data_IF_883384353582
#
_entry.id   IF_883384353582
#
_cell.length_a   1.000
_cell.length_b   1.000
_cell.length_c   1.000
_cell.angle_alpha   90.00
_cell.angle_beta   90.00
_cell.angle_gamma   90.00
#
_symmetry.space_group_name_H-M   'P 1'
#
loop_
_entity.id
_entity.type
_entity.pdbx_description
1 polymer ?
#
# COMPACT_ATOMS: atom_id res chain seq x y z
N UNK A 1 9.94 28.68 -51.61
CA UNK A 1 9.41 29.17 -50.37
C UNK A 1 10.62 28.55 -49.56
N UNK A 2 11.38 29.88 -48.66
CA UNK A 2 12.71 29.51 -47.76
C UNK A 2 12.64 29.11 -46.73
N UNK A 3 12.57 27.65 -45.97
CA UNK A 3 12.09 27.53 -44.17
C UNK A 3 13.16 27.96 -43.90
N UNK A 4 12.41 28.95 -43.15
CA UNK A 4 13.21 29.95 -41.59
C UNK A 4 14.21 29.04 -41.44
N UNK A 5 15.09 28.79 -41.04
CA UNK A 5 15.90 27.87 -39.64
C UNK A 5 16.02 28.54 -38.38
N UNK A 6 14.56 27.92 -37.74
CA UNK A 6 15.42 29.16 -36.44
C UNK A 6 16.40 28.46 -35.78
N UNK A 7 17.45 29.89 -35.76
CA UNK A 7 18.83 29.57 -34.84
C UNK A 7 18.52 29.40 -33.45
N UNK A 8 18.43 27.90 -33.00
CA UNK A 8 17.47 27.33 -31.98
C UNK A 8 19.34 26.69 -30.95
N UNK A 9 18.87 27.76 -30.14
CA UNK A 9 20.23 27.13 -29.11
C UNK A 9 19.35 26.35 -28.25
N UNK A 10 20.72 24.98 -28.31
CA UNK A 10 20.11 23.83 -27.32
C UNK A 10 19.84 23.87 -26.24
N UNK A 11 18.94 23.51 -25.74
CA UNK A 11 17.89 23.41 -24.59
C UNK A 11 18.44 22.68 -23.63
N UNK A 12 19.60 21.55 -23.79
CA UNK A 12 20.18 20.48 -22.97
C UNK A 12 21.26 21.18 -22.74
N UNK A 13 21.82 20.93 -21.64
CA UNK A 13 23.21 21.58 -21.23
C UNK A 13 24.58 20.77 -22.09
N UNK A 14 24.37 19.40 -22.43
CA UNK A 14 25.12 18.89 -22.77
C UNK A 14 25.25 19.23 -24.51
N UNK A 15 23.74 19.23 -24.94
CA UNK A 15 23.74 19.53 -26.51
C UNK A 15 24.21 20.77 -26.48
N UNK A 16 23.92 21.97 -25.95
CA UNK A 16 24.74 23.05 -25.79
C UNK A 16 25.89 23.21 -25.93
N UNK A 17 26.70 22.75 -25.17
CA UNK A 17 28.19 22.24 -24.95
C UNK A 17 28.62 22.07 -26.09
N UNK A 18 28.20 21.01 -27.00
CA UNK A 18 28.71 20.43 -28.17
C UNK A 18 28.23 21.27 -29.03
N UNK A 19 27.43 22.21 -29.54
CA UNK A 19 26.60 22.88 -30.26
C UNK A 19 27.79 24.18 -29.85
N UNK A 20 28.00 24.96 -29.23
CA UNK A 20 28.86 25.65 -28.63
C UNK A 20 30.52 25.82 -29.15
N UNK A 21 30.80 24.40 -28.70
CA UNK A 21 31.83 24.16 -29.18
C UNK A 21 32.26 24.27 -31.00
N UNK A 22 31.35 23.47 -31.58
CA UNK A 22 31.00 23.84 -32.97
C UNK A 22 31.17 25.31 -33.81
N UNK A 23 29.94 25.62 -33.25
CA UNK A 23 29.98 27.12 -33.15
C UNK A 23 30.84 27.91 -33.23
N UNK A 24 31.48 28.09 -31.73
CA UNK A 24 33.07 29.12 -31.44
C UNK A 24 34.01 28.66 -32.61
N UNK A 25 33.88 27.54 -33.14
CA UNK A 25 35.43 26.61 -33.66
C UNK A 25 35.28 27.36 -35.48
N UNK A 26 33.44 27.22 -35.71
CA UNK A 26 33.27 27.86 -36.89
C UNK A 26 33.27 29.53 -37.11
N UNK A 27 33.22 29.89 -36.14
CA UNK A 27 33.73 31.59 -35.95
C UNK A 27 34.44 31.96 -35.95
N UNK A 28 35.18 31.42 -35.42
CA UNK A 28 37.10 31.50 -35.14
C UNK A 28 37.76 31.10 -36.28
N UNK A 29 37.65 30.41 -36.77
CA UNK A 29 38.18 30.03 -38.29
C UNK A 29 38.13 30.91 -39.17
N UNK A 30 36.84 31.37 -39.44
CA UNK A 30 36.40 32.40 -40.12
C UNK A 30 35.81 34.02 -40.24
N UNK A 31 36.52 34.66 -39.11
CA UNK A 31 35.58 35.41 -38.34
C UNK A 31 35.36 36.79 -39.64
N UNK A 32 35.36 36.94 -40.65
CA UNK A 32 35.64 37.78 -41.67
C UNK A 32 34.67 37.77 -42.60
N UNK A 33 34.13 35.92 -42.33
CA UNK A 33 32.77 36.05 -43.41
C UNK A 33 31.89 36.13 -42.51
N UNK A 34 31.64 35.77 -41.16
CA UNK A 34 30.41 36.15 -40.29
C UNK A 34 30.75 37.98 -39.92
N UNK A 35 31.60 38.55 -40.21
CA UNK A 35 31.53 40.32 -39.77
C UNK A 35 31.63 40.12 -38.27
N UNK A 36 32.51 39.20 -37.44
CA UNK A 36 33.16 39.59 -35.89
C UNK A 36 33.98 40.47 -35.80
N UNK A 37 34.31 40.99 -34.96
CA UNK A 37 35.31 41.42 -34.76
C UNK A 37 36.75 40.26 -33.90
N UNK A 38 37.77 40.87 -33.80
CA UNK A 38 38.38 39.65 -33.28
C UNK A 38 38.74 39.69 -31.48
N UNK A 39 38.04 40.78 -31.30
CA UNK A 39 37.87 40.78 -29.53
C UNK A 39 36.66 39.99 -29.28
N UNK A 40 35.48 40.07 -29.79
CA UNK A 40 34.24 39.36 -30.22
C UNK A 40 34.47 38.07 -29.98
N UNK A 41 35.28 36.99 -30.71
CA UNK A 41 36.22 35.77 -31.22
C UNK A 41 36.77 35.60 -30.02
N UNK A 42 37.50 36.44 -29.16
CA UNK A 42 38.20 36.03 -27.89
C UNK A 42 37.76 35.68 -27.12
N UNK A 43 36.45 36.77 -26.73
CA UNK A 43 35.32 36.56 -25.39
C UNK A 43 34.98 35.19 -25.72
N UNK A 44 34.51 35.01 -26.68
CA UNK A 44 33.31 33.36 -26.97
C UNK A 44 34.47 32.10 -26.33
N UNK A 45 35.55 32.53 -26.83
CA UNK A 45 36.66 31.41 -26.77
C UNK A 45 36.68 31.58 -25.28
N UNK A 46 36.90 32.00 -24.32
CA UNK A 46 36.96 32.23 -23.18
C UNK A 46 35.68 32.14 -22.32
N UNK A 47 34.98 32.22 -22.76
CA UNK A 47 33.62 32.11 -22.26
C UNK A 47 33.62 30.47 -22.55
N UNK A 48 33.38 29.92 -23.69
CA UNK A 48 33.36 28.68 -24.00
C UNK A 48 34.07 27.37 -23.11
N UNK A 49 35.67 28.10 -22.83
CA UNK A 49 36.12 27.10 -22.02
C UNK A 49 36.37 27.36 -20.24
N UNK A 50 35.33 28.84 -19.87
CA UNK A 50 35.11 29.00 -18.79
C UNK A 50 33.92 27.77 -18.35
N UNK A 51 32.90 28.01 -19.47
CA UNK A 51 31.33 26.51 -19.52
C UNK A 51 31.92 25.48 -19.51
N UNK A 52 32.43 25.08 -20.32
CA UNK A 52 32.89 23.77 -20.49
C UNK A 52 33.82 23.54 -18.84
N UNK A 53 34.85 24.08 -18.56
CA UNK A 53 35.49 23.67 -17.07
C UNK A 53 34.15 23.36 -16.05
N UNK A 54 33.08 24.54 -16.59
CA UNK A 54 32.36 24.60 -14.79
C UNK A 54 30.88 22.97 -15.27
N UNK A 55 30.77 22.48 -16.66
CA UNK A 55 30.29 21.66 -16.82
C UNK A 55 30.88 20.31 -16.38
N UNK A 56 31.97 20.35 -16.52
CA UNK A 56 32.85 18.99 -16.39
C UNK A 56 33.03 18.88 -14.48
N UNK A 57 33.42 20.02 -14.24
CA UNK A 57 33.38 20.23 -12.79
C UNK A 57 32.16 20.03 -11.42
N UNK A 58 30.78 19.92 -12.15
CA UNK A 58 29.58 19.90 -12.02
C UNK A 58 29.37 18.31 -12.28
N UNK A 59 29.49 17.96 -13.66
CA UNK A 59 29.55 16.36 -13.51
C UNK A 59 30.00 15.68 -13.01
N UNK A 60 31.40 16.05 -12.22
CA UNK A 60 32.42 15.46 -11.35
C UNK A 60 31.56 15.36 -10.30
N UNK A 61 31.21 16.36 -9.66
CA UNK A 61 30.65 16.68 -8.19
C UNK A 61 29.17 15.66 -7.82
N UNK A 62 28.86 15.58 -9.24
CA UNK A 62 27.26 14.96 -9.34
C UNK A 62 27.62 13.36 -9.10
N UNK A 63 28.36 13.05 -9.63
CA UNK A 63 28.85 11.53 -9.80
C UNK A 63 29.87 10.95 -8.32
N UNK A 64 30.83 12.17 -7.90
CA UNK A 64 30.96 11.77 -6.54
C UNK A 64 29.92 12.04 -5.45
N UNK A 65 29.07 12.69 -5.22
CA UNK A 65 27.71 12.64 -4.56
C UNK A 65 27.14 11.49 -4.39
N UNK A 66 26.59 10.77 -5.94
CA UNK A 66 26.63 9.64 -6.14
C UNK A 66 27.15 8.60 -5.98
N UNK A 67 27.92 8.37 -5.87
CA UNK A 67 28.82 7.47 -5.00
C UNK A 67 29.16 7.26 -3.91
N UNK A 68 28.96 8.71 -3.34
CA UNK A 68 29.06 8.96 -2.06
C UNK A 68 27.77 8.16 -1.12
N UNK A 69 26.89 8.51 -1.72
CA UNK A 69 25.30 7.94 -1.36
C UNK A 69 25.07 6.63 -1.36
N UNK A 70 25.84 5.88 -2.73
CA UNK A 70 26.46 4.41 -2.83
C UNK A 70 26.20 3.63 -1.68
N UNK A 71 27.74 4.31 -1.71
CA UNK A 71 28.70 3.89 -0.49
C UNK A 71 27.88 3.53 0.82
N UNK A 72 27.51 4.95 1.15
CA UNK A 72 26.92 4.59 2.82
C UNK A 72 26.03 3.63 2.76
N UNK A 73 25.21 3.75 1.37
CA UNK A 73 23.93 2.28 1.59
C UNK A 73 24.38 1.34 1.55
N UNK A 74 25.42 0.97 1.20
CA UNK A 74 26.00 -0.33 0.93
C UNK A 74 26.30 -0.60 2.75
N UNK A 75 27.39 0.44 2.99
CA UNK A 75 27.86 0.33 4.25
C UNK A 75 26.63 -0.01 5.51
N UNK A 76 25.63 0.74 5.48
CA UNK A 76 24.41 0.85 6.56
C UNK A 76 23.66 -0.45 6.14
N UNK A 77 23.66 -1.44 5.12
CA UNK A 77 22.78 -2.30 4.68
C UNK A 77 24.01 -3.59 5.55
N UNK A 78 25.26 -3.63 5.39
CA UNK A 78 25.96 -4.63 5.82
C UNK A 78 25.58 -4.49 7.49
N UNK A 79 26.22 -3.28 8.11
CA UNK A 79 25.97 -3.17 9.59
C UNK A 79 24.87 -3.67 10.12
N UNK A 80 23.47 -3.08 9.52
CA UNK A 80 22.22 -3.63 9.95
C UNK A 80 22.10 -5.16 9.88
N UNK A 81 22.73 -5.84 8.79
CA UNK A 81 22.43 -7.34 8.68
C UNK A 81 23.34 -7.48 10.06
N UNK A 82 24.62 -7.36 10.36
CA UNK A 82 25.51 -7.56 11.63
C UNK A 82 24.57 -7.63 12.75
N UNK A 83 24.25 -6.15 12.84
CA UNK A 83 23.46 -5.37 14.07
C UNK A 83 22.02 -6.40 13.88
N UNK A 84 21.69 -7.40 13.06
CA UNK A 84 20.59 -8.25 13.61
C UNK A 84 20.83 -9.28 13.84
N UNK A 85 22.12 -9.59 13.24
CA UNK A 85 22.96 -11.21 14.17
C UNK A 85 23.01 -11.00 15.42
N UNK A 86 23.70 -9.91 15.39
CA UNK A 86 23.86 -9.79 17.06
C UNK A 86 22.55 -10.11 17.87
N UNK A 87 21.85 -9.06 17.36
CA UNK A 87 20.57 -9.43 18.27
C UNK A 87 20.27 -10.57 18.19
N UNK A 88 19.51 -11.29 17.71
CA UNK A 88 19.13 -12.79 17.42
C UNK A 88 19.77 -13.54 18.89
N UNK A 89 21.40 -13.54 18.40
CA UNK A 89 22.16 -14.30 19.49
C UNK A 89 22.17 -13.76 20.67
N UNK A 90 22.11 -12.25 21.38
CA UNK A 90 21.59 -11.88 22.42
C UNK A 90 20.45 -12.41 23.08
N UNK A 91 19.07 -12.53 21.93
CA UNK A 91 17.93 -12.61 22.96
C UNK A 91 18.05 -14.07 22.66
N UNK A 92 18.77 -14.96 21.95
CA UNK A 92 18.46 -16.49 22.41
C UNK A 92 19.67 -17.13 23.70
N UNK A 93 20.90 -16.23 24.18
CA UNK A 93 21.69 -16.48 25.10
C UNK A 93 20.59 -16.31 26.87
N UNK A 94 20.54 -17.32 27.06
CA UNK A 94 20.00 -17.70 28.41
C UNK A 94 20.82 -16.94 29.47
N UNK A 95 22.00 -16.49 29.23
CA UNK A 95 23.04 -16.34 30.55
C UNK A 95 22.57 -14.51 30.48
N UNK A 96 21.85 -14.04 29.37
CA UNK A 96 21.48 -12.38 29.11
C UNK A 96 20.34 -12.67 29.82
N UNK A 97 20.72 -11.14 30.91
CA UNK A 97 19.04 -11.10 31.83
C UNK A 97 18.23 -10.14 30.85
N UNK A 98 17.26 -10.38 31.30
CA UNK A 98 16.06 -9.15 30.21
C UNK A 98 16.30 -7.69 30.75
N UNK A 99 16.79 -7.51 31.66
CA UNK A 99 17.64 -6.08 32.11
C UNK A 99 18.72 -5.16 31.44
N UNK A 100 19.40 -6.43 30.91
CA UNK A 100 20.53 -6.03 29.98
C UNK A 100 19.83 -6.23 27.93
N UNK A 101 19.28 -7.17 28.21
CA UNK A 101 18.64 -7.20 26.74
C UNK A 101 17.92 -5.72 26.61
N UNK A 102 16.84 -5.34 27.45
CA UNK A 102 16.55 -3.95 27.26
C UNK A 102 17.53 -2.61 27.75
N UNK A 103 18.19 -2.72 27.85
CA UNK A 103 19.85 -1.92 28.21
C UNK A 103 20.41 -1.29 26.74
N UNK A 104 19.98 -2.83 25.78
CA UNK A 104 20.95 -3.35 24.64
C UNK A 104 19.82 -2.81 23.54
N UNK A 105 18.70 -2.13 24.01
CA UNK A 105 17.46 -1.67 23.48
C UNK A 105 16.86 -2.75 22.36
N UNK A 106 17.19 -4.45 22.69
CA UNK A 106 16.98 -5.60 22.74
C UNK A 106 15.41 -5.74 22.99
N UNK A 107 14.27 -6.07 22.38
CA UNK A 107 13.40 -6.44 22.49
C UNK A 107 13.17 -7.79 23.88
N UNK A 108 12.36 -7.64 24.81
CA UNK A 108 12.42 -8.66 25.88
C UNK A 108 10.90 -9.42 25.77
N UNK A 109 11.17 -10.65 25.08
CA UNK A 109 9.86 -11.55 25.10
C UNK A 109 9.16 -11.09 26.13
N UNK A 110 7.64 -11.33 25.89
CA UNK A 110 6.74 -11.76 26.40
C UNK A 110 6.30 -13.34 27.20
N UNK A 111 6.44 -13.84 28.10
CA UNK A 111 6.69 -15.12 27.94
C UNK A 111 4.87 -15.67 28.64
N UNK A 112 3.93 -14.56 28.63
CA UNK A 112 2.65 -14.63 28.68
C UNK A 112 1.82 -14.32 27.53
N UNK A 113 0.90 -15.48 26.84
CA UNK A 113 -0.11 -14.74 25.61
C UNK A 113 -0.93 -14.28 26.87
N UNK A 114 -1.10 -12.77 25.73
CA UNK A 114 -3.15 -12.07 26.01
C UNK A 114 -3.76 -13.22 25.34
N UNK A 115 -4.92 -13.59 26.46
CA UNK A 115 -6.23 -14.30 25.37
C UNK A 115 -6.80 -12.93 24.63
N UNK A 116 -7.30 -13.72 23.64
CA UNK A 116 -8.24 -13.02 22.76
C UNK A 116 -9.76 -13.26 23.56
N UNK A 117 -10.49 -12.40 23.81
CA UNK A 117 -11.20 -11.83 24.48
C UNK A 117 -12.93 -12.51 23.65
N UNK A 118 -13.82 -12.93 23.95
CA UNK A 118 -14.85 -12.84 23.65
C UNK A 118 -15.63 -11.90 22.92
N UNK A 119 -15.74 -11.52 21.85
CA UNK A 119 -16.51 -10.69 20.77
C UNK A 119 -17.63 -10.16 22.02
N UNK A 120 -18.19 -9.04 22.33
CA UNK A 120 -18.61 -8.01 23.07
C UNK A 120 -20.26 -7.50 22.21
N UNK A 121 -19.52 -6.95 20.62
CA UNK A 121 -20.10 -6.70 20.30
C UNK A 121 -21.56 -7.67 19.33
N UNK A 122 -22.73 -6.95 18.48
CA UNK A 122 -23.16 -8.07 17.19
C UNK A 122 -22.61 -7.38 15.88
N UNK A 123 -23.34 -8.39 15.06
CA UNK A 123 -23.33 -7.73 14.14
C UNK A 123 -24.65 -7.22 13.11
N UNK A 124 -24.53 -6.05 12.39
CA UNK A 124 -25.53 -5.28 11.87
C UNK A 124 -25.45 -5.42 10.52
N UNK A 125 -26.41 -6.54 10.05
CA UNK A 125 -26.94 -7.47 8.48
C UNK A 125 -27.52 -6.57 7.89
N UNK A 126 -27.47 -6.42 6.34
CA UNK A 126 -28.16 -5.59 5.50
C UNK A 126 -28.49 -6.44 4.55
N UNK A 127 -29.42 -6.86 3.86
CA UNK A 127 -29.51 -7.84 2.65
C UNK A 127 -30.02 -7.42 1.01
N UNK A 128 -29.36 -6.97 0.10
CA UNK A 128 -29.81 -6.73 -0.96
C UNK A 128 -30.35 -8.07 -1.42
N UNK A 129 -31.71 -8.04 -2.38
CA UNK A 129 -32.35 -9.21 -2.92
C UNK A 129 -32.60 -8.57 -4.46
N UNK A 130 -31.36 -8.37 -4.95
CA UNK A 130 -32.04 -7.76 -6.72
C UNK A 130 -32.05 -8.88 -7.56
N UNK A 131 -30.84 -9.74 -7.24
CA UNK A 131 -30.66 -11.11 -8.32
C UNK A 131 -31.55 -11.88 -8.01
N UNK A 132 -31.84 -12.98 -9.49
CA UNK A 132 -32.53 -13.98 -9.27
C UNK A 132 -31.95 -15.26 -8.26
N UNK A 133 -32.85 -15.61 -7.22
CA UNK A 133 -32.24 -16.90 -6.48
C UNK A 133 -30.93 -16.40 -4.98
N UNK A 134 -30.55 -15.02 -5.45
CA UNK A 134 -29.44 -14.40 -4.55
C UNK A 134 -29.68 -13.56 -3.86
N UNK A 135 -29.28 -13.77 -2.69
CA UNK A 135 -28.77 -12.70 -1.53
C UNK A 135 -27.63 -12.64 -1.56
N UNK A 136 -27.38 -10.69 -1.80
CA UNK A 136 -26.03 -10.51 -1.12
C UNK A 136 -26.59 -9.98 0.18
N UNK A 137 -25.64 -10.59 1.30
CA UNK A 137 -25.68 -10.08 2.54
C UNK A 137 -24.54 -9.50 3.15
N UNK A 138 -24.37 -8.06 3.81
CA UNK A 138 -23.68 -7.32 3.88
C UNK A 138 -23.59 -7.25 5.36
N UNK A 139 -23.05 -7.09 6.13
CA UNK A 139 -22.86 -6.79 7.63
C UNK A 139 -21.04 -6.25 8.19
N UNK A 140 -21.76 -5.04 9.17
CA UNK A 140 -20.56 -4.42 9.97
C UNK A 140 -20.81 -4.92 11.57
N UNK A 141 -19.90 -4.04 12.08
CA UNK A 141 -19.89 -4.35 13.49
C UNK A 141 -20.50 -3.31 14.42
N UNK A 142 -21.53 -3.62 15.18
CA UNK A 142 -22.74 -2.69 15.77
C UNK A 142 -21.95 -1.43 16.62
N UNK A 143 -20.64 -1.23 17.29
CA UNK A 143 -19.90 -0.59 17.59
C UNK A 143 -19.51 0.87 16.48
N UNK A 144 -19.23 -0.07 15.16
CA UNK A 144 -18.55 0.78 14.07
C UNK A 144 -19.70 0.57 12.77
N UNK A 145 -20.96 0.91 12.65
CA UNK A 145 -21.70 0.07 11.80
C UNK A 145 -21.76 0.83 10.38
N UNK A 146 -20.72 1.87 9.88
CA UNK A 146 -20.59 2.75 8.87
C UNK A 146 -18.88 2.05 8.45
N UNK A 147 -18.33 1.24 9.43
CA UNK A 147 -16.86 0.32 9.18
C UNK A 147 -17.39 -1.31 8.70
N UNK A 148 -16.58 -1.43 7.52
CA UNK A 148 -16.65 -3.08 7.20
C UNK A 148 -15.75 -4.03 8.14
N UNK A 149 -14.75 -3.24 8.77
CA UNK A 149 -14.71 -4.03 10.11
C UNK A 149 -15.24 -4.96 10.68
N UNK A 150 -14.38 -6.32 11.21
CA UNK A 150 -14.48 -6.83 12.69
C UNK A 150 -14.10 -6.38 13.46
N UNK A 151 -15.12 -6.69 15.04
CA UNK A 151 -14.68 -6.39 16.13
C UNK A 151 -12.97 -6.86 16.70
N UNK A 152 -12.30 -6.15 16.75
CA UNK A 152 -11.23 -6.85 17.29
C UNK A 152 -11.35 -8.05 17.86
N UNK A 153 -10.21 -9.12 17.72
CA UNK A 153 -10.50 -10.17 18.40
C UNK A 153 -11.51 -11.31 17.54
N UNK A 154 -12.53 -11.07 16.78
CA UNK A 154 -13.14 -11.42 16.17
C UNK A 154 -12.76 -12.39 14.44
N UNK A 155 -12.31 -14.01 14.50
CA UNK A 155 -12.29 -14.59 13.44
C UNK A 155 -13.27 -14.80 12.50
N UNK A 156 -14.64 -14.34 12.06
CA UNK A 156 -15.30 -14.00 11.37
C UNK A 156 -17.39 -13.97 11.98
N UNK A 157 -17.65 -13.61 11.25
CA UNK A 157 -19.34 -13.93 11.27
C UNK A 157 -19.68 -15.36 11.01
N UNK A 158 -20.48 -15.92 11.96
CA UNK A 158 -21.25 -16.83 11.57
C UNK A 158 -22.53 -16.33 10.89
N UNK A 159 -23.13 -17.37 10.28
CA UNK A 159 -24.30 -16.77 9.22
C UNK A 159 -25.23 -18.25 9.58
N UNK A 160 -26.48 -17.75 10.11
CA UNK A 160 -27.04 -18.59 10.34
C UNK A 160 -28.66 -18.54 9.72
N UNK A 161 -29.00 -18.96 8.87
CA UNK A 161 -30.44 -19.31 8.16
C UNK A 161 -31.48 -20.14 8.52
N UNK A 162 -32.57 -19.96 7.92
CA UNK A 162 -33.76 -20.17 7.61
C UNK A 162 -34.84 -19.51 6.75
N UNK A 163 -35.08 -20.53 5.68
CA UNK A 163 -36.16 -20.29 4.99
C UNK A 163 -37.17 -20.77 4.91
N UNK A 164 -38.40 -19.73 5.27
CA UNK A 164 -39.72 -19.97 5.53
C UNK A 164 -40.77 -18.83 5.70
N UNK A 165 -42.02 -19.14 5.84
CA UNK A 165 -43.13 -17.97 5.88
C UNK A 165 -43.10 -17.22 7.18
N UNK A 166 -42.85 -17.98 8.60
CA UNK A 166 -42.54 -17.65 9.35
C UNK A 166 -41.33 -16.97 10.03
N UNK A 167 -41.21 -16.14 11.38
CA UNK A 167 -39.74 -15.66 11.75
C UNK A 167 -39.22 -15.84 12.57
N UNK A 168 -38.67 -16.72 13.12
CA UNK A 168 -38.36 -17.63 14.31
C UNK A 168 -37.87 -17.25 15.20
N UNK A 169 -38.42 -16.94 16.21
CA UNK A 169 -37.29 -15.71 17.74
C UNK A 169 -36.49 -16.81 17.97
N UNK A 170 -36.39 -17.76 18.36
CA UNK A 170 -35.59 -18.97 18.87
C UNK A 170 -34.37 -19.05 17.77
N UNK A 171 -33.33 -19.52 18.03
CA UNK A 171 -31.95 -19.17 17.53
C UNK A 171 -31.97 -20.81 16.78
N UNK A 172 -32.27 -21.43 17.80
CA UNK A 172 -32.49 -22.73 17.38
C UNK A 172 -33.40 -23.63 16.27
N UNK A 173 -34.12 -23.29 15.89
CA UNK A 173 -34.55 -23.25 14.50
C UNK A 173 -34.08 -22.61 13.13
N UNK A 174 -32.78 -22.12 13.44
CA UNK A 174 -31.90 -21.58 12.39
C UNK A 174 -30.55 -22.78 12.63
N UNK A 175 -30.39 -22.92 10.81
CA UNK A 175 -29.20 -23.38 10.09
C UNK A 175 -28.09 -22.81 10.63
N UNK A 176 -26.58 -23.38 10.55
CA UNK A 176 -25.61 -22.68 10.25
C UNK A 176 -25.24 -22.71 8.54
N UNK A 177 -25.24 -21.70 7.95
CA UNK A 177 -24.57 -21.09 6.27
C UNK A 177 -23.52 -21.59 5.83
N UNK A 178 -22.42 -20.76 6.78
CA UNK A 178 -21.28 -20.04 6.72
C UNK A 178 -20.80 -19.45 8.01
N UNK A 179 -19.28 -19.86 7.81
CA UNK A 179 -18.95 -18.31 9.02
C UNK A 179 -17.74 -17.54 7.66
N UNK A 180 -18.65 -16.52 7.64
CA UNK A 180 -17.86 -15.38 6.74
C UNK A 180 -16.92 -14.59 7.57
N UNK A 181 -15.55 -14.43 6.73
CA UNK A 181 -14.62 -13.88 7.36
C UNK A 181 -14.32 -12.57 6.72
N UNK A 182 -15.24 -11.79 5.42
CA UNK A 182 -15.22 -10.33 5.03
C UNK A 182 -16.98 -10.35 4.59
N UNK A 183 -17.38 -9.25 4.41
CA UNK A 183 -18.33 -8.59 4.04
C UNK A 183 -18.45 -7.78 2.45
N UNK A 184 -18.92 -8.42 1.34
CA UNK A 184 -20.62 -8.98 1.69
C UNK A 184 -20.15 -10.35 1.08
N UNK A 185 -21.33 -11.16 1.74
CA UNK A 185 -21.13 -12.28 1.20
C UNK A 185 -22.92 -12.53 0.35
N UNK A 186 -22.29 -13.51 -0.85
CA UNK A 186 -23.29 -14.00 -1.88
C UNK A 186 -24.08 -15.18 -1.01
N UNK A 187 -25.49 -15.47 -0.98
CA UNK A 187 -26.04 -16.19 -0.55
C UNK A 187 -26.90 -16.62 -1.58
N UNK A 188 -26.89 -18.20 -2.35
CA UNK A 188 -27.94 -18.58 -3.33
C UNK A 188 -28.79 -20.15 -2.87
N UNK A 189 -29.86 -19.65 -3.49
CA UNK A 189 -30.97 -20.38 -2.81
C UNK A 189 -31.62 -21.26 -3.90
N UNK A 190 -32.12 -22.41 -3.81
CA UNK A 190 -32.91 -22.99 -4.92
C UNK A 190 -34.36 -22.72 -5.34
N UNK A 191 -34.61 -23.20 -6.57
CA UNK A 191 -36.17 -22.80 -6.92
C UNK A 191 -37.20 -23.03 -6.27
N UNK A 192 -36.88 -24.05 -5.38
CA UNK A 192 -38.14 -24.47 -4.32
C UNK A 192 -38.12 -23.53 -2.99
N UNK A 193 -37.18 -22.29 -3.20
CA UNK A 193 -37.23 -21.84 -2.20
C UNK A 193 -37.75 -19.74 -2.33
N UNK A 194 -37.97 -20.06 -4.20
CA UNK A 194 -38.38 -18.97 -4.91
C UNK A 194 -39.89 -18.11 -3.77
N UNK A 195 -39.33 -16.93 -3.77
CA UNK A 195 -40.63 -16.27 -2.97
C UNK A 195 -41.11 -16.84 -1.59
N UNK A 196 -40.21 -17.64 -1.13
CA UNK A 196 -39.95 -17.65 0.62
C UNK A 196 -39.24 -16.46 1.39
N UNK A 197 -39.39 -16.17 2.48
CA UNK A 197 -38.68 -15.29 3.23
C UNK A 197 -37.42 -16.06 3.85
N UNK A 198 -36.12 -15.37 3.44
CA UNK A 198 -35.11 -15.75 3.71
C UNK A 198 -34.97 -15.04 5.36
N UNK A 199 -34.80 -15.67 6.42
CA UNK A 199 -34.23 -15.16 7.86
C UNK A 199 -32.69 -15.55 8.29
N UNK A 200 -32.39 -14.22 8.30
CA UNK A 200 -30.69 -14.57 8.83
C UNK A 200 -30.51 -13.83 10.42
N UNK A 201 -29.56 -14.83 10.60
CA UNK A 201 -28.88 -14.31 12.59
C UNK A 201 -27.80 -14.81 12.05
N UNK A 202 -27.05 -13.72 12.87
CA UNK A 202 -25.55 -13.47 12.63
C UNK A 202 -25.33 -13.13 14.21
N UNK A 203 -23.86 -13.80 14.27
CA UNK A 203 -23.02 -13.50 15.08
C UNK A 203 -21.43 -13.72 15.13
N UNK A 204 -20.62 -12.72 16.11
CA UNK A 204 -19.07 -12.58 15.86
C UNK A 204 -19.09 -13.90 16.59
N UNK A 205 -17.84 -14.58 15.66
CA UNK A 205 -16.52 -15.42 16.58
C UNK A 205 -15.49 -15.42 16.43
N UNK A 206 -14.60 -15.65 17.81
CA UNK A 206 -13.09 -15.48 17.97
C UNK A 206 -12.20 -16.52 17.36
N UNK A 207 -11.26 -16.66 17.59
CA UNK A 207 -10.38 -17.77 17.22
C UNK A 207 -10.61 -18.88 18.04
N UNK A 208 -10.79 -19.00 19.45
CA UNK A 208 -11.42 -20.13 20.71
C UNK A 208 -12.64 -20.77 20.20
N UNK A 209 -13.86 -20.11 18.79
CA UNK A 209 -14.83 -20.93 18.82
C UNK A 209 -15.88 -20.15 20.31
N UNK A 210 -15.29 -19.25 20.73
CA UNK A 210 -16.53 -18.47 21.43
C UNK A 210 -17.60 -17.30 21.01
N UNK A 211 -18.30 -17.38 21.37
CA UNK A 211 -19.80 -16.69 20.21
C UNK A 211 -19.68 -15.61 20.97
N UNK A 212 -20.07 -14.75 20.15
CA UNK A 212 -20.62 -13.54 20.82
C UNK A 212 -22.35 -13.06 21.04
N UNK A 213 -22.55 -12.24 20.59
CA UNK A 213 -24.68 -11.61 21.41
C UNK A 213 -24.73 -12.03 19.70
N UNK A 214 -26.54 -12.39 19.48
CA UNK A 214 -26.97 -12.68 18.28
C UNK A 214 -27.60 -11.06 17.69
N UNK A 215 -27.63 -10.92 16.32
CA UNK A 215 -27.73 -9.80 15.83
C UNK A 215 -29.39 -10.32 16.19
N UNK A 216 -29.93 -8.65 15.73
CA UNK A 216 -31.53 -8.82 15.09
C UNK A 216 -31.55 -9.59 13.81
N UNK A 217 -32.58 -10.40 13.31
CA UNK A 217 -32.99 -11.09 12.37
C UNK A 217 -33.05 -10.29 11.55
N UNK A 218 -32.70 -10.58 10.40
CA UNK A 218 -32.44 -9.91 8.91
C UNK A 218 -33.20 -10.53 8.06
N UNK A 219 -34.35 -10.34 7.33
CA UNK A 219 -35.13 -11.13 6.96
C UNK A 219 -35.56 -10.28 5.26
N UNK A 220 -35.56 -11.10 4.47
CA UNK A 220 -35.64 -10.77 2.61
C UNK A 220 -36.39 -11.97 1.94
N UNK A 221 -37.38 -11.35 0.94
CA UNK A 221 -37.62 -12.38 0.54
C UNK A 221 -36.92 -12.83 -0.84
N UNK A 222 -37.15 -14.31 -1.07
CA UNK A 222 -36.18 -14.57 -1.81
C UNK A 222 -37.10 -13.86 -3.42
N UNK A 223 -35.63 -13.47 -4.45
CA UNK A 223 -36.76 -13.40 -5.72
C UNK A 223 -36.68 -14.04 -6.86
N UNK A 224 -38.04 -14.62 -7.28
CA UNK A 224 -38.35 -15.52 -8.25
C UNK A 224 -37.81 -15.68 -9.52
N UNK A 225 -37.83 -14.11 -9.75
CA UNK A 225 -37.35 -13.52 -11.08
C UNK A 225 -36.09 -12.64 -11.73
#
# INVERSE_FOLDING_TARGET
MATKSATTIPNSEADFLIWSKQFVSQVSANPELYFLEADRVTELETELAQYQTAFDDAVKARDESLAATRHKTTLRKAFENNTRVAAKMIQANDKVTDADREAAGVHVAKHSRTPVSVPTTFPVGFVMATDRLEHTLSFSDSDTPTRRARPAGATGCEVYLFVGDDTPQSASKYSFRMLATRSPQRITFTDEQAGKTANYLLRWVNSKGENGPWSQIISATIPAV
#
